data_IF_716825822001
#
_entry.id   IF_716825822001
#
_cell.length_a   1.000
_cell.length_b   1.000
_cell.length_c   1.000
_cell.angle_alpha   90.00
_cell.angle_beta   90.00
_cell.angle_gamma   90.00
#
_symmetry.space_group_name_H-M   'P 1'
#
loop_
_entity.id
_entity.type
_entity.pdbx_description
1 polymer ?
#
# COMPACT_ATOMS: atom_id res chain seq x y z
N UNK A 1 -14.10 -36.15 -13.72
CA UNK A 1 -13.35 -34.54 -14.11
C UNK A 1 -13.63 -33.57 -12.53
N UNK A 2 -12.02 -33.50 -12.08
CA UNK A 2 -12.44 -32.42 -10.44
C UNK A 2 -12.64 -31.55 -10.91
N UNK A 3 -13.64 -30.05 -11.19
CA UNK A 3 -13.58 -29.15 -11.29
C UNK A 3 -12.26 -28.55 -10.11
N UNK A 4 -11.00 -28.01 -11.05
CA UNK A 4 -9.86 -27.85 -10.38
C UNK A 4 -10.46 -26.21 -9.94
N UNK A 5 -10.59 -26.31 -8.39
CA UNK A 5 -10.77 -25.29 -7.40
C UNK A 5 -10.75 -23.76 -8.18
N UNK A 6 -11.21 -23.03 -8.04
CA UNK A 6 -10.30 -21.38 -7.98
C UNK A 6 -9.18 -21.64 -6.95
N UNK A 7 -8.02 -21.65 -8.01
CA UNK A 7 -6.67 -21.70 -6.88
C UNK A 7 -6.69 -20.80 -6.00
N UNK A 8 -6.34 -21.12 -5.03
CA UNK A 8 -5.99 -19.62 -4.18
C UNK A 8 -4.75 -18.64 -4.35
N UNK A 9 -4.02 -19.11 -5.31
CA UNK A 9 -3.61 -17.69 -6.54
C UNK A 9 -4.37 -17.03 -6.68
N UNK A 10 -5.41 -17.31 -7.96
CA UNK A 10 -6.54 -16.51 -8.32
C UNK A 10 -7.23 -15.73 -7.48
N UNK A 11 -7.09 -16.25 -6.03
CA UNK A 11 -7.97 -15.51 -5.37
C UNK A 11 -7.00 -14.31 -4.85
N UNK A 12 -5.99 -14.58 -4.58
CA UNK A 12 -4.76 -13.20 -4.48
C UNK A 12 -4.88 -12.61 -5.05
N UNK A 13 -4.93 -13.21 -6.64
CA UNK A 13 -4.36 -12.24 -7.51
C UNK A 13 -6.00 -11.19 -7.84
N UNK A 14 -7.24 -11.95 -7.69
CA UNK A 14 -8.36 -10.75 -7.66
C UNK A 14 -8.02 -9.65 -6.40
N UNK A 15 -7.78 -10.53 -5.35
CA UNK A 15 -8.11 -9.73 -3.99
C UNK A 15 -6.55 -7.91 -4.58
N UNK A 16 -5.04 -8.27 -4.91
CA UNK A 16 -4.52 -7.35 -5.25
C UNK A 16 -5.15 -6.34 -6.55
N UNK A 17 -5.91 -6.93 -7.46
CA UNK A 17 -6.40 -6.59 -8.43
C UNK A 17 -7.50 -5.27 -7.63
N UNK A 18 -8.55 -6.15 -6.86
CA UNK A 18 -9.02 -5.08 -6.09
C UNK A 18 -9.01 -4.13 -5.55
N UNK A 19 -8.03 -4.24 -4.69
CA UNK A 19 -6.99 -3.67 -4.03
C UNK A 19 -6.88 -2.45 -4.73
N UNK A 20 -5.85 -2.26 -6.01
CA UNK A 20 -5.50 -1.71 -6.90
C UNK A 20 -6.61 -0.75 -7.49
N UNK A 21 -7.62 -1.45 -7.78
CA UNK A 21 -8.93 -0.52 -8.40
C UNK A 21 -9.31 0.73 -7.02
N UNK A 22 -9.63 -0.06 -6.00
CA UNK A 22 -10.28 0.48 -4.45
C UNK A 22 -8.80 1.99 -4.01
N UNK A 23 -7.77 1.59 -4.90
CA UNK A 23 -6.71 2.94 -4.31
C UNK A 23 -6.55 3.83 -5.48
N UNK A 24 -7.02 3.44 -6.95
CA UNK A 24 -7.00 4.04 -7.63
C UNK A 24 -7.34 5.85 -7.71
N UNK A 25 -8.94 5.73 -7.21
CA UNK A 25 -9.54 7.20 -7.17
C UNK A 25 -8.28 7.60 -6.25
N UNK A 26 -8.26 7.10 -4.89
CA UNK A 26 -7.74 7.76 -3.98
C UNK A 26 -5.73 8.09 -4.62
N UNK A 27 -5.40 8.12 -5.52
CA UNK A 27 -3.73 8.43 -6.63
C UNK A 27 -4.14 9.71 -7.19
N UNK A 28 -5.74 9.69 -7.23
CA UNK A 28 -6.23 11.39 -8.28
C UNK A 28 -5.91 12.57 -7.33
N UNK A 29 -6.68 12.18 -5.85
CA UNK A 29 -7.12 13.15 -5.21
C UNK A 29 -6.17 13.34 -3.82
N UNK A 30 -5.09 12.18 -3.75
CA UNK A 30 -4.33 12.45 -2.17
C UNK A 30 -2.54 12.42 -3.15
N UNK A 31 -1.72 13.06 -2.28
CA UNK A 31 -0.08 12.44 -2.55
C UNK A 31 0.15 11.39 -2.37
N UNK A 32 1.45 10.97 -2.87
CA UNK A 32 2.01 9.41 -2.45
C UNK A 32 2.45 9.04 -1.09
N UNK A 33 3.01 10.13 -0.45
CA UNK A 33 3.63 10.15 0.65
C UNK A 33 2.27 9.91 1.41
N UNK A 34 1.08 11.03 1.43
CA UNK A 34 -0.18 10.99 2.63
C UNK A 34 -1.19 9.29 1.94
N UNK A 35 -0.82 8.50 1.05
CA UNK A 35 -1.46 7.10 0.45
C UNK A 35 -0.06 6.31 1.26
N UNK A 36 0.83 6.16 1.32
CA UNK A 36 2.03 5.40 2.08
C UNK A 36 1.44 5.61 4.00
N UNK A 37 0.96 7.22 3.38
CA UNK A 37 0.66 7.06 5.34
C UNK A 37 -0.66 6.29 5.84
N UNK A 38 -1.68 6.47 5.01
CA UNK A 38 -3.08 5.62 4.80
C UNK A 38 -2.95 4.66 4.49
N UNK A 39 -2.05 3.82 4.11
CA UNK A 39 -2.08 2.31 3.84
C UNK A 39 -1.27 1.56 4.75
N UNK A 40 0.17 2.62 5.43
CA UNK A 40 0.49 1.76 6.59
C UNK A 40 -0.15 1.59 8.06
N UNK A 41 -1.42 2.33 7.91
CA UNK A 41 -2.91 2.03 8.85
C UNK A 41 -3.30 0.55 9.06
N UNK A 42 -2.97 0.17 8.11
CA UNK A 42 -3.78 -1.43 7.81
C UNK A 42 -3.01 -2.00 8.28
N UNK A 43 -1.96 -2.75 8.41
CA UNK A 43 -0.93 -2.88 8.56
C UNK A 43 -0.28 -3.79 7.57
N UNK A 44 -0.59 -3.40 5.98
CA UNK A 44 0.27 -3.64 4.92
C UNK A 44 1.60 -3.73 4.96
N UNK A 45 2.20 -4.16 4.57
CA UNK A 45 3.98 -4.57 4.47
C UNK A 45 4.55 -3.56 3.27
N UNK A 46 5.64 -2.92 3.64
CA UNK A 46 6.05 -2.20 2.01
C UNK A 46 5.75 -2.51 1.01
N UNK A 47 6.36 -3.99 1.21
CA UNK A 47 5.55 -4.44 -0.71
C UNK A 47 4.23 -4.53 -0.83
N UNK A 48 3.60 -4.87 0.22
CA UNK A 48 2.04 -4.53 -0.52
C UNK A 48 1.56 -3.48 -0.80
N UNK A 49 2.27 -2.39 0.18
CA UNK A 49 1.86 -0.83 -0.24
C UNK A 49 2.98 -0.53 -1.91
N UNK A 50 3.90 -0.71 -1.87
CA UNK A 50 4.57 -0.96 -3.11
C UNK A 50 3.74 -1.32 -4.43
N UNK A 51 3.32 -2.45 -4.16
CA UNK A 51 2.37 -3.62 -5.36
C UNK A 51 1.06 -2.91 -5.54
N UNK A 52 0.68 -2.25 -4.65
CA UNK A 52 -0.61 -1.47 -4.97
C UNK A 52 -0.29 0.16 -5.28
N UNK A 53 0.55 0.75 -5.00
CA UNK A 53 0.91 2.49 -5.72
C UNK A 53 1.63 2.54 -6.65
N UNK A 54 2.68 1.18 -6.95
CA UNK A 54 2.94 0.96 -8.23
C UNK A 54 4.37 1.33 -8.45
N UNK A 55 4.94 1.37 -7.20
CA UNK A 55 6.53 2.18 -6.76
C UNK A 55 7.02 0.87 -5.84
N UNK A 56 8.61 1.15 -5.75
CA UNK A 56 9.25 0.43 -5.15
C UNK A 56 9.17 0.44 -3.46
N UNK A 57 9.40 -0.90 -3.33
CA UNK A 57 9.44 -0.90 -1.57
C UNK A 57 10.26 -0.26 -1.09
N UNK A 58 11.64 0.16 -1.19
CA UNK A 58 12.35 1.12 -1.34
C UNK A 58 11.53 2.07 -0.67
N UNK A 59 11.21 2.90 -2.38
CA UNK A 59 10.28 4.25 -1.94
C UNK A 59 9.24 4.05 -0.66
N UNK A 60 8.99 2.96 -1.02
CA UNK A 60 7.55 3.38 0.42
C UNK A 60 8.44 3.55 1.55
N UNK A 61 9.45 2.51 1.87
CA UNK A 61 10.29 2.62 3.40
C UNK A 61 10.87 3.92 3.98
N UNK A 62 11.55 4.47 2.89
CA UNK A 62 12.17 5.89 2.60
C UNK A 62 11.09 6.94 2.90
N UNK A 63 9.71 6.85 2.33
CA UNK A 63 8.44 7.81 2.82
C UNK A 63 8.20 7.44 4.20
N UNK A 64 8.02 6.17 4.54
CA UNK A 64 7.68 6.33 5.74
C UNK A 64 8.56 6.38 7.15
N UNK A 65 10.36 6.15 6.82
CA UNK A 65 11.18 6.87 7.69
C UNK A 65 10.98 8.73 7.50
N UNK A 66 10.98 9.24 6.79
CA UNK A 66 10.52 10.40 6.32
C UNK A 66 9.42 10.42 7.20
N UNK A 67 8.41 9.84 7.31
CA UNK A 67 7.06 10.01 7.99
C UNK A 67 7.86 10.32 9.58
N UNK A 68 8.12 9.15 9.91
CA UNK A 68 8.35 8.84 11.75
C UNK A 68 9.44 10.28 12.00
N UNK A 69 9.91 10.47 10.96
CA UNK A 69 11.23 12.07 11.43
C UNK A 69 10.27 13.14 11.71
N UNK A 70 9.47 13.60 10.69
CA UNK A 70 8.67 14.77 10.70
C UNK A 70 7.64 14.59 11.67
N UNK A 71 7.05 13.65 12.25
CA UNK A 71 6.24 12.92 13.32
C UNK A 71 6.91 12.95 14.60
N UNK A 72 8.27 13.10 14.74
CA UNK A 72 9.17 13.37 15.84
C UNK A 72 9.37 14.90 16.18
N UNK A 73 9.36 15.80 15.01
CA UNK A 73 9.94 16.84 14.98
C UNK A 73 8.62 18.20 15.68
N UNK A 74 7.54 17.69 15.37
CA UNK A 74 6.52 18.43 15.99
C UNK A 74 5.92 17.98 17.61
N UNK A 75 6.64 17.80 18.22
CA UNK A 75 6.47 17.17 19.42
C UNK A 75 7.31 18.28 20.57
N UNK A 76 7.81 19.27 19.94
CA UNK A 76 8.79 19.60 20.90
C UNK A 76 8.66 21.60 20.80
N UNK A 77 7.17 21.99 19.96
CA UNK A 77 6.96 23.38 20.17
C UNK A 77 5.56 23.32 21.15
#
# INVERSE_FOLDING_TARGET
MAKKDATTYDLLVQMKLTNRLLAAPLKQTMGQKELVRLLSTTGATAQDIADVLDTTPATVATTLQRLKRNGKKGSDE
#
